data_IF_520011475295
#
_entry.id   IF_520011475295
#
_cell.length_a   1.000
_cell.length_b   1.000
_cell.length_c   1.000
_cell.angle_alpha   90.00
_cell.angle_beta   90.00
_cell.angle_gamma   90.00
#
_symmetry.space_group_name_H-M   'P 1'
#
loop_
_entity.id
_entity.type
_entity.pdbx_description
1 polymer ?
#
# COMPACT_ATOMS: atom_id res chain seq x y z
N UNK A 1 -16.85 -27.62 3.85
CA UNK A 1 -16.93 -26.26 4.52
C UNK A 1 -16.41 -24.96 3.52
N UNK A 2 -17.60 -24.06 3.75
CA UNK A 2 -17.37 -23.21 2.79
C UNK A 2 -15.68 -22.79 2.98
N UNK A 3 -14.68 -22.09 1.56
CA UNK A 3 -13.52 -21.64 1.93
C UNK A 3 -13.97 -19.92 2.86
N UNK A 4 -13.18 -19.48 3.84
CA UNK A 4 -13.00 -18.03 3.95
C UNK A 4 -12.50 -17.14 2.98
N UNK A 5 -13.54 -15.86 3.16
CA UNK A 5 -12.71 -15.36 1.45
C UNK A 5 -12.23 -14.30 1.89
N UNK A 6 -11.47 -14.51 3.25
CA UNK A 6 -10.31 -13.27 3.26
C UNK A 6 -9.21 -14.55 2.91
N UNK A 7 -9.11 -15.50 2.96
CA UNK A 7 -7.50 -16.59 2.43
C UNK A 7 -7.41 -16.38 1.32
N UNK A 8 -7.28 -15.82 1.22
CA UNK A 8 -6.55 -15.37 -0.55
C UNK A 8 -5.68 -16.59 -1.28
N UNK A 9 -4.83 -17.35 -0.47
CA UNK A 9 -4.56 -18.61 -0.78
C UNK A 9 -5.22 -19.93 -1.55
N UNK A 10 -6.47 -19.47 -0.89
CA UNK A 10 -7.26 -20.71 -1.18
C UNK A 10 -8.49 -20.36 -2.64
N UNK A 11 -8.06 -18.89 -3.08
CA UNK A 11 -9.18 -18.83 -4.11
C UNK A 11 -8.28 -18.18 -4.88
N UNK A 12 -6.96 -18.31 -5.21
CA UNK A 12 -5.59 -17.96 -5.95
C UNK A 12 -5.18 -19.38 -5.78
N UNK A 13 -5.20 -20.04 -7.04
CA UNK A 13 -4.33 -21.37 -7.54
C UNK A 13 -2.93 -21.59 -7.64
N UNK A 14 -2.02 -20.26 -8.32
CA UNK A 14 -1.27 -19.47 -8.30
C UNK A 14 -0.49 -19.29 -7.41
N UNK A 15 -0.78 -19.14 -6.09
CA UNK A 15 -0.31 -17.43 -5.04
C UNK A 15 1.19 -18.46 -4.56
N UNK A 16 1.54 -20.01 -4.64
CA UNK A 16 2.77 -19.77 -4.10
C UNK A 16 3.67 -19.43 -5.26
N UNK A 17 3.85 -19.66 -6.51
CA UNK A 17 4.23 -19.14 -7.79
C UNK A 17 4.36 -17.73 -7.93
N UNK A 18 3.25 -16.85 -7.80
CA UNK A 18 2.61 -15.70 -7.53
C UNK A 18 4.21 -14.98 -6.74
N UNK A 19 3.83 -15.60 -5.51
CA UNK A 19 4.85 -14.93 -4.24
C UNK A 19 6.07 -15.25 -4.46
N UNK A 20 6.67 -16.30 -5.11
CA UNK A 20 8.05 -16.77 -5.68
C UNK A 20 8.78 -15.72 -6.63
N UNK A 21 7.53 -15.31 -7.67
CA UNK A 21 7.94 -14.73 -9.31
C UNK A 21 8.34 -13.30 -8.39
N UNK A 22 7.19 -12.54 -7.59
CA UNK A 22 7.41 -11.37 -6.96
C UNK A 22 8.73 -11.09 -6.20
N UNK A 23 9.23 -12.28 -5.24
CA UNK A 23 10.60 -12.04 -4.56
C UNK A 23 11.72 -12.09 -5.16
N UNK A 24 11.30 -12.95 -6.51
CA UNK A 24 12.65 -13.26 -7.69
C UNK A 24 12.69 -11.54 -8.20
N UNK A 25 12.14 -10.74 -8.62
CA UNK A 25 11.55 -9.64 -9.60
C UNK A 25 11.96 -8.70 -8.59
N UNK A 26 11.80 -8.95 -6.97
CA UNK A 26 12.16 -8.14 -5.91
C UNK A 26 13.70 -8.01 -6.22
N UNK A 27 14.50 -9.18 -5.90
CA UNK A 27 15.99 -9.59 -5.48
C UNK A 27 16.55 -9.01 -7.17
N UNK A 28 16.23 -9.09 -8.38
CA UNK A 28 16.24 -8.45 -9.42
C UNK A 28 16.32 -6.67 -9.60
N UNK A 29 14.93 -6.20 -9.24
CA UNK A 29 15.00 -4.72 -9.16
C UNK A 29 16.27 -4.32 -8.06
N UNK A 30 16.79 -5.02 -7.01
CA UNK A 30 17.35 -4.38 -6.10
C UNK A 30 19.10 -4.78 -6.34
N UNK A 31 19.23 -5.31 -7.52
CA UNK A 31 20.12 -5.77 -8.22
C UNK A 31 20.70 -4.75 -8.96
N UNK A 32 19.79 -4.20 -10.06
CA UNK A 32 19.98 -3.41 -10.90
C UNK A 32 19.49 -2.12 -10.55
N UNK A 33 18.57 -1.60 -9.85
CA UNK A 33 18.22 0.25 -9.61
C UNK A 33 18.46 0.67 -8.88
N UNK A 34 19.44 1.88 -8.63
CA UNK A 34 20.23 2.78 -7.67
C UNK A 34 19.01 2.62 -6.45
N UNK A 35 19.71 2.31 -5.48
CA UNK A 35 19.16 2.55 -4.58
C UNK A 35 20.30 2.74 -3.11
N UNK A 36 19.00 3.25 -1.87
CA UNK A 36 19.54 2.99 -0.70
C UNK A 36 18.64 2.47 0.16
N UNK A 37 19.29 1.19 1.08
CA UNK A 37 18.77 0.12 1.86
C UNK A 37 18.81 0.38 3.12
N UNK A 38 17.59 0.22 4.06
CA UNK A 38 17.09 0.35 5.44
C UNK A 38 17.81 1.42 5.90
N UNK A 39 17.22 2.56 5.04
CA UNK A 39 17.30 3.98 6.25
C UNK A 39 16.25 4.19 7.26
N UNK A 40 16.74 4.06 8.31
CA UNK A 40 16.12 4.05 9.60
C UNK A 40 15.21 5.23 9.70
N UNK A 41 13.80 5.21 9.77
CA UNK A 41 12.54 6.25 10.13
C UNK A 41 12.77 6.37 11.85
N UNK A 42 13.06 4.97 12.66
CA UNK A 42 12.73 4.47 13.91
C UNK A 42 13.23 4.09 14.42
N UNK A 43 13.67 3.07 15.65
CA UNK A 43 14.34 2.57 16.53
C UNK A 43 14.15 1.34 15.95
N UNK A 44 13.53 0.76 16.05
CA UNK A 44 12.82 -0.82 15.66
C UNK A 44 13.65 -1.40 14.03
N UNK A 45 13.81 -2.55 14.44
CA UNK A 45 14.72 -2.96 13.16
C UNK A 45 13.76 -2.77 11.81
N UNK A 46 12.55 -2.92 11.93
CA UNK A 46 11.54 -3.18 11.28
C UNK A 46 11.38 -1.61 10.40
N UNK A 47 11.64 -0.50 11.01
CA UNK A 47 11.47 0.73 10.80
C UNK A 47 12.16 1.10 9.93
N UNK A 48 12.59 1.00 8.37
CA UNK A 48 13.42 1.03 7.53
C UNK A 48 12.64 1.41 6.49
N UNK A 49 13.21 2.40 5.37
CA UNK A 49 12.84 2.09 4.31
C UNK A 49 13.85 2.08 3.32
N UNK A 50 13.30 1.48 2.05
CA UNK A 50 14.30 1.56 1.06
C UNK A 50 13.96 2.62 -0.37
N UNK A 51 15.07 3.33 -0.39
CA UNK A 51 14.63 3.89 -1.43
C UNK A 51 15.58 4.01 -2.55
N UNK A 52 14.84 3.85 -3.42
CA UNK A 52 15.06 3.47 -5.11
C UNK A 52 15.25 5.02 -5.81
N UNK A 53 15.93 5.22 -6.73
CA UNK A 53 15.92 6.74 -7.84
C UNK A 53 15.92 6.39 -9.38
N UNK A 54 15.42 6.79 -9.87
CA UNK A 54 15.37 7.19 -11.23
C UNK A 54 16.35 7.30 -11.79
N UNK A 55 16.94 6.95 -12.92
CA UNK A 55 18.06 7.56 -14.00
C UNK A 55 18.02 8.69 -14.31
N UNK A 56 19.42 9.79 -13.77
CA UNK A 56 19.69 10.57 -14.21
C UNK A 56 19.45 11.71 -13.12
N UNK A 57 19.69 12.90 -13.63
CA UNK A 57 19.55 14.22 -12.29
C UNK A 57 18.78 13.79 -10.80
N UNK A 58 19.32 14.24 -9.70
CA UNK A 58 18.15 14.02 -8.54
C UNK A 58 17.94 15.18 -8.08
N UNK A 59 17.18 16.43 -8.87
CA UNK A 59 16.59 17.72 -8.42
C UNK A 59 15.36 17.87 -8.24
N UNK A 60 14.64 18.09 -7.02
CA UNK A 60 13.18 18.19 -6.73
C UNK A 60 11.85 16.99 -7.56
N UNK A 61 12.60 15.62 -7.41
CA UNK A 61 11.85 14.63 -7.72
C UNK A 61 10.56 14.42 -7.16
N UNK A 62 9.37 13.84 -8.04
CA UNK A 62 8.33 13.14 -7.17
C UNK A 62 8.62 12.26 -6.65
N UNK A 63 8.12 11.67 -5.34
CA UNK A 63 8.00 10.99 -4.44
C UNK A 63 7.36 10.04 -4.23
N UNK A 64 7.12 8.57 -4.22
CA UNK A 64 5.90 7.66 -4.30
C UNK A 64 6.09 6.98 -3.40
N UNK A 65 5.20 6.57 -1.77
CA UNK A 65 5.36 5.92 -0.73
C UNK A 65 4.67 4.69 -1.05
N UNK A 66 5.13 3.45 -0.95
CA UNK A 66 4.76 2.12 -0.88
C UNK A 66 4.31 1.69 0.01
N UNK A 67 3.06 1.01 0.07
CA UNK A 67 3.14 -0.26 1.15
C UNK A 67 2.83 -1.31 1.27
N UNK A 68 3.45 -2.58 1.74
CA UNK A 68 2.93 -4.06 1.35
C UNK A 68 1.90 -4.12 2.04
N UNK A 69 1.79 -5.24 1.18
CA UNK A 69 0.19 -6.26 2.13
C UNK A 69 1.01 -7.04 3.06
N UNK A 70 -0.23 -8.04 2.93
CA UNK A 70 -0.06 -9.38 4.16
C UNK A 70 -0.46 -9.40 5.73
N UNK A 71 -1.46 -8.73 5.15
CA UNK A 71 -2.84 -8.80 7.05
C UNK A 71 -1.84 -8.45 7.92
N UNK A 72 -1.35 -7.35 7.57
CA UNK A 72 0.02 -6.92 9.13
C UNK A 72 0.83 -7.88 9.36
N UNK A 73 0.95 -9.05 8.87
CA UNK A 73 1.47 -10.45 9.72
C UNK A 73 2.41 -11.28 8.66
N UNK A 74 2.86 -10.60 7.38
CA UNK A 74 4.03 -11.31 6.59
C UNK A 74 4.34 -10.49 5.70
N UNK A 75 5.31 -11.08 4.94
CA UNK A 75 5.90 -10.52 3.97
C UNK A 75 7.32 -8.91 4.57
N UNK A 76 7.62 -8.13 3.80
CA UNK A 76 8.56 -7.30 3.71
C UNK A 76 8.66 -6.10 2.89
N UNK A 77 9.24 -5.45 2.96
CA UNK A 77 9.38 -4.10 2.02
C UNK A 77 9.98 -4.68 0.77
N UNK A 78 10.91 -5.87 1.41
CA UNK A 78 12.18 -6.09 -0.01
C UNK A 78 11.69 -7.65 -0.68
N UNK A 79 10.21 -7.72 -0.08
CA UNK A 79 9.42 -9.23 -0.92
C UNK A 79 9.14 -8.16 -2.31
N UNK A 80 8.53 -6.67 -2.09
CA UNK A 80 7.84 -5.88 -3.14
C UNK A 80 8.63 -4.77 -3.77
N UNK A 81 10.13 -5.08 -3.60
CA UNK A 81 11.07 -4.06 -4.19
C UNK A 81 10.64 -3.58 -5.84
N UNK A 82 10.12 -5.04 -6.36
CA UNK A 82 10.01 -4.45 -8.18
C UNK A 82 8.98 -3.45 -8.32
N UNK A 83 8.32 -3.05 -7.18
CA UNK A 83 6.93 -2.12 -7.64
C UNK A 83 7.93 -0.63 -7.82
N UNK A 84 9.26 -0.34 -6.92
CA UNK A 84 9.94 0.64 -7.33
C UNK A 84 10.02 0.51 -9.32
N UNK A 85 10.62 -0.71 -9.63
CA UNK A 85 10.37 -0.19 -11.32
C UNK A 85 9.32 0.41 -12.18
N UNK A 86 8.14 0.95 -11.52
CA UNK A 86 7.16 0.89 -12.34
C UNK A 86 7.34 2.64 -11.52
N UNK A 87 7.67 2.86 -10.48
CA UNK A 87 8.17 4.18 -10.04
C UNK A 87 9.24 5.14 -10.49
N UNK A 88 10.17 4.30 -10.39
CA UNK A 88 11.09 5.02 -10.60
C UNK A 88 11.16 5.36 -12.80
N UNK A 89 10.79 4.53 -13.06
CA UNK A 89 10.47 4.91 -14.70
C UNK A 89 8.96 6.18 -14.82
N UNK A 90 8.03 6.23 -14.03
CA UNK A 90 7.34 7.57 -14.10
C UNK A 90 8.49 8.58 -13.86
N UNK A 91 9.96 8.51 -13.28
CA UNK A 91 10.62 9.78 -12.49
C UNK A 91 10.34 9.93 -11.73
N UNK A 92 9.71 9.31 -10.95
CA UNK A 92 9.79 9.94 -9.34
C UNK A 92 10.83 8.24 -8.25
N UNK A 93 10.79 9.27 -7.42
CA UNK A 93 11.63 8.36 -5.94
C UNK A 93 10.62 7.55 -5.40
N UNK A 94 11.05 5.90 -5.87
CA UNK A 94 10.41 4.77 -4.86
C UNK A 94 10.74 4.83 -3.65
N UNK A 95 9.63 4.77 -2.40
CA UNK A 95 10.17 4.97 -1.11
C UNK A 95 9.32 3.50 -0.60
N UNK A 96 9.81 2.41 -0.21
CA UNK A 96 9.31 1.06 0.07
C UNK A 96 9.22 0.83 1.70
N UNK A 97 8.40 0.96 2.60
CA UNK A 97 8.29 1.16 4.26
C UNK A 97 8.18 -0.26 4.36
N UNK A 98 8.64 -0.29 5.28
CA UNK A 98 8.84 -1.19 5.84
C UNK A 98 8.04 -0.78 7.79
N UNK A 99 7.36 -1.92 8.26
CA UNK A 99 6.53 -2.10 9.18
C UNK A 99 6.81 -3.13 10.09
N UNK A 100 6.63 -2.90 11.72
CA UNK A 100 6.60 -4.19 12.29
C UNK A 100 5.16 -5.20 11.99
N UNK A 101 5.06 -6.40 12.71
CA UNK A 101 3.85 -7.23 12.12
C UNK A 101 3.14 -7.74 13.43
N UNK A 102 1.84 -7.68 13.71
CA UNK A 102 1.10 -8.36 14.27
C UNK A 102 1.09 -10.18 14.30
N UNK A 103 1.25 -10.40 15.41
CA UNK A 103 0.61 -10.40 16.91
C UNK A 103 1.64 -10.00 17.41
N UNK A 104 3.26 -9.32 17.07
CA UNK A 104 4.57 -9.38 17.89
C UNK A 104 3.93 -7.63 18.48
N UNK A 105 3.03 -6.99 17.65
CA UNK A 105 3.00 -5.61 17.95
C UNK A 105 1.62 -5.33 17.15
N UNK A 106 0.94 -4.41 18.18
CA UNK A 106 -0.71 -4.48 17.88
C UNK A 106 -0.67 -3.30 16.48
N UNK A 107 -2.18 -3.27 16.15
CA UNK A 107 -2.49 -2.20 14.96
C UNK A 107 -1.99 -0.87 15.22
N UNK A 108 -2.44 -0.44 16.52
CA UNK A 108 -2.01 1.16 16.96
C UNK A 108 -0.21 1.75 16.83
N UNK A 109 0.72 0.61 17.06
CA UNK A 109 1.98 0.47 16.89
C UNK A 109 2.28 0.92 14.91
N UNK A 110 1.80 -0.23 14.54
CA UNK A 110 1.87 -0.37 13.05
C UNK A 110 1.59 1.16 11.98
N UNK A 111 -0.04 1.45 12.58
CA UNK A 111 -0.34 2.81 12.41
C UNK A 111 0.71 4.19 12.29
N UNK A 112 0.97 3.83 13.74
CA UNK A 112 2.29 5.17 14.45
C UNK A 112 3.47 4.95 13.49
N UNK A 113 4.16 3.54 13.01
CA UNK A 113 4.89 3.75 12.70
C UNK A 113 4.95 4.01 11.21
N UNK A 114 4.12 3.88 10.53
CA UNK A 114 3.91 4.21 9.12
C UNK A 114 3.78 5.89 9.21
N UNK A 115 3.16 6.37 9.86
CA UNK A 115 2.99 7.86 10.24
C UNK A 115 4.15 8.55 10.67
N UNK A 116 5.33 7.74 11.51
CA UNK A 116 6.83 8.34 11.51
C UNK A 116 7.07 8.06 10.37
N UNK A 117 7.20 7.50 9.44
CA UNK A 117 7.99 6.86 8.25
C UNK A 117 7.33 7.88 7.10
N UNK A 118 5.98 8.46 7.14
CA UNK A 118 6.04 9.36 6.24
C UNK A 118 6.26 10.55 6.53
N UNK A 119 6.31 10.98 7.76
CA UNK A 119 7.06 12.18 8.72
C UNK A 119 8.61 12.37 8.32
N UNK A 120 9.76 11.20 8.21
CA UNK A 120 10.89 11.16 7.60
C UNK A 120 10.96 11.21 6.43
N UNK A 121 9.43 11.07 5.71
CA UNK A 121 9.77 11.46 3.85
C UNK A 121 9.84 12.86 4.28
N UNK A 122 8.61 13.66 4.94
CA UNK A 122 8.71 15.18 4.49
C UNK A 122 9.83 15.57 4.94
N UNK A 123 10.85 15.22 6.17
CA UNK A 123 11.49 15.79 6.71
C UNK A 123 13.23 15.88 6.24
N UNK A 124 13.20 14.42 4.95
CA UNK A 124 14.26 14.11 5.12
C UNK A 124 14.38 14.12 3.68
N UNK A 125 13.47 13.98 2.44
CA UNK A 125 13.79 13.30 1.16
C UNK A 125 14.20 14.52 0.14
N UNK A 126 14.39 15.24 0.77
CA UNK A 126 15.05 16.87 0.29
C UNK A 126 15.90 16.40 -0.14
N UNK A 127 17.00 16.02 0.84
CA UNK A 127 18.33 15.54 1.11
C UNK A 127 18.44 14.15 -0.22
N UNK A 128 17.51 13.63 -0.07
CA UNK A 128 17.87 12.56 -1.37
C UNK A 128 17.54 13.14 -2.77
N UNK A 129 16.53 14.23 -3.37
CA UNK A 129 16.50 14.71 -4.22
C UNK A 129 14.89 14.99 -4.69
N UNK A 130 13.99 14.02 -3.79
CA UNK A 130 13.13 14.28 -3.87
C UNK A 130 12.39 15.85 -3.64
N UNK A 131 10.81 15.77 -3.75
CA UNK A 131 9.96 16.94 -3.46
C UNK A 131 9.37 16.88 -2.53
N UNK A 132 8.92 17.34 -0.83
CA UNK A 132 8.20 16.56 -0.15
C UNK A 132 6.92 17.05 -0.21
N UNK A 133 6.51 18.36 -1.38
CA UNK A 133 5.56 18.97 -2.07
C UNK A 133 5.16 17.93 -2.91
N UNK A 134 5.50 16.87 -3.48
CA UNK A 134 5.03 16.00 -4.72
C UNK A 134 4.72 14.62 -4.34
N UNK A 135 4.40 14.46 -3.28
CA UNK A 135 4.13 13.16 -2.42
C UNK A 135 2.70 12.21 -3.18
N UNK A 136 3.50 11.02 -3.44
CA UNK A 136 1.93 10.03 -3.69
C UNK A 136 1.97 8.73 -2.84
N UNK A 137 1.32 8.34 -2.54
CA UNK A 137 0.82 6.65 -1.80
C UNK A 137 0.36 5.64 -3.19
N UNK A 138 1.00 4.27 -2.83
CA UNK A 138 -0.13 3.22 -2.86
C UNK A 138 0.16 2.05 -1.83
N UNK A 139 -0.86 1.48 -2.06
CA UNK A 139 -0.82 -0.10 -1.14
C UNK A 139 -1.56 -0.99 -1.02
N UNK A 140 -1.22 -2.49 -1.05
CA UNK A 140 -1.75 -3.46 -1.21
C UNK A 140 -2.50 -4.00 -0.16
N UNK A 141 -3.61 -4.22 -0.33
CA UNK A 141 -4.09 -5.23 0.77
C UNK A 141 -4.00 -4.52 2.19
N UNK A 142 -3.86 -5.04 3.10
CA UNK A 142 -3.21 -4.78 4.54
C UNK A 142 -2.19 -3.14 3.96
N UNK A 143 -1.74 -3.12 3.11
CA UNK A 143 -0.81 -1.88 3.15
C UNK A 143 -1.80 -1.09 2.42
N UNK A 144 -2.84 -1.29 1.74
CA UNK A 144 -3.79 -0.21 1.12
C UNK A 144 -4.74 0.79 2.60
N UNK A 145 -4.87 -0.43 3.35
CA UNK A 145 -5.64 -0.17 4.63
C UNK A 145 -4.52 0.70 5.26
N UNK A 146 -3.02 0.94 4.96
CA UNK A 146 -2.39 1.62 6.19
C UNK A 146 -1.98 2.74 5.22
N UNK A 147 -2.02 2.73 3.90
CA UNK A 147 -1.69 4.11 3.04
C UNK A 147 -3.21 5.17 3.06
N UNK A 148 -3.97 4.49 3.67
CA UNK A 148 -5.32 5.63 4.32
C UNK A 148 -5.10 6.11 5.39
N UNK A 149 -4.41 5.55 6.17
CA UNK A 149 -3.99 6.27 7.69
C UNK A 149 -2.88 7.72 7.41
N UNK A 150 -2.20 7.76 6.17
CA UNK A 150 -1.27 8.94 5.38
C UNK A 150 -2.25 10.18 5.10
N UNK A 151 -3.28 9.86 5.31
CA UNK A 151 -4.33 10.89 4.62
C UNK A 151 -5.71 10.82 5.15
N UNK A 152 -5.79 10.33 6.19
CA UNK A 152 -7.24 10.62 6.93
C UNK A 152 -7.17 12.03 8.11
N UNK A 153 -8.25 12.44 8.38
CA UNK A 153 -8.20 14.14 8.29
C UNK A 153 -8.00 14.25 10.02
N UNK A 154 -7.07 15.05 10.40
CA UNK A 154 -6.75 15.38 11.57
C UNK A 154 -6.58 17.06 11.52
N UNK A 155 -6.68 17.62 10.62
CA UNK A 155 -7.13 19.10 10.78
C UNK A 155 -6.37 19.87 9.20
N UNK A 156 -6.42 19.30 8.29
CA UNK A 156 -6.09 19.92 6.53
C UNK A 156 -4.02 19.93 6.67
N UNK A 157 -4.00 20.04 5.21
CA UNK A 157 -3.77 18.81 4.09
C UNK A 157 -2.85 18.37 4.41
N UNK A 158 -3.00 16.88 4.03
CA UNK A 158 -2.02 15.61 4.08
C UNK A 158 -0.65 15.76 3.21
N UNK A 159 -0.44 16.34 2.55
CA UNK A 159 0.17 16.91 1.66
C UNK A 159 0.07 15.68 -0.02
N UNK A 160 -0.09 14.79 0.42
CA UNK A 160 -0.20 13.84 -0.56
C UNK A 160 -1.27 14.06 -1.53
N UNK A 161 -0.74 13.86 -2.95
CA UNK A 161 -1.62 14.28 -4.09
C UNK A 161 -2.63 13.16 -4.75
N UNK A 162 -1.64 12.04 -5.16
CA UNK A 162 -2.52 10.99 -5.30
C UNK A 162 -2.55 9.51 -4.41
N UNK A 163 -3.65 8.41 -4.20
CA UNK A 163 -3.60 7.35 -3.39
C UNK A 163 -3.78 6.55 -4.27
N UNK A 164 -3.39 5.29 -4.88
CA UNK A 164 -3.20 3.91 -5.36
C UNK A 164 -3.79 2.80 -4.49
N UNK A 165 -5.35 2.09 -4.14
CA UNK A 165 -5.48 1.57 -3.30
C UNK A 165 -5.95 0.27 -3.93
N UNK A 166 -4.93 -0.95 -3.70
CA UNK A 166 -5.23 -2.01 -4.47
C UNK A 166 -5.04 -3.45 -3.26
N UNK A 167 -6.58 -3.79 -3.88
CA UNK A 167 -6.80 -4.79 -3.39
C UNK A 167 -7.46 -4.61 -1.80
N UNK A 168 -7.61 -3.51 -1.27
CA UNK A 168 -7.44 -2.72 -0.08
C UNK A 168 -8.74 -3.54 1.16
N UNK A 169 -7.97 -3.35 2.35
CA UNK A 169 -9.62 -3.75 3.27
C UNK A 169 -9.53 -2.42 4.15
N UNK A 170 -11.14 -2.06 4.36
CA UNK A 170 -11.89 -0.89 4.50
C UNK A 170 -12.53 -1.04 6.06
N UNK A 171 -12.84 -2.07 6.10
CA UNK A 171 -13.99 -2.50 7.28
C UNK A 171 -12.75 -3.56 7.93
N UNK A 172 -12.54 -3.27 9.09
CA UNK A 172 -11.63 -4.38 9.92
C UNK A 172 -13.03 -5.45 10.60
N UNK A 173 -14.15 -5.14 10.95
CA UNK A 173 -14.93 -5.93 11.83
C UNK A 173 -15.29 -7.12 11.37
N UNK A 174 -15.42 -7.24 9.49
CA UNK A 174 -15.34 -9.01 9.15
C UNK A 174 -14.36 -10.04 9.96
N UNK A 175 -13.02 -9.47 10.03
CA UNK A 175 -11.59 -10.14 10.42
C UNK A 175 -11.71 -10.70 11.41
N UNK A 176 -12.49 -10.84 12.34
CA UNK A 176 -12.72 -10.91 13.84
C UNK A 176 -13.54 -12.39 13.67
N UNK A 177 -13.94 -12.92 12.92
CA UNK A 177 -14.65 -14.14 12.45
C UNK A 177 -14.39 -14.71 11.36
N UNK A 178 -13.01 -14.30 10.89
CA UNK A 178 -12.10 -15.12 9.67
C UNK A 178 -10.98 -15.77 10.11
N UNK A 179 -10.11 -16.50 8.84
CA UNK A 179 -9.09 -17.00 9.56
C UNK A 179 -8.19 -16.70 9.92
N UNK A 180 -8.14 -15.47 10.34
CA UNK A 180 -7.39 -14.44 11.06
C UNK A 180 -7.98 -14.63 12.68
N UNK A 181 -8.73 -14.56 12.91
CA UNK A 181 -9.68 -14.45 14.42
C UNK A 181 -8.39 -14.82 15.57
N UNK A 182 -7.97 -15.51 15.43
CA UNK A 182 -7.12 -16.44 16.38
C UNK A 182 -5.69 -15.92 16.31
N UNK A 183 -5.32 -15.43 14.97
CA UNK A 183 -3.94 -15.42 14.80
C UNK A 183 -3.54 -13.71 15.09
N UNK A 184 -4.24 -12.48 14.59
CA UNK A 184 -3.99 -11.29 14.44
C UNK A 184 -5.17 -11.01 15.59
N UNK A 185 -6.19 -11.39 15.60
CA UNK A 185 -7.17 -11.20 17.10
C UNK A 185 -7.44 -9.99 17.25
N UNK A 186 -7.94 -9.18 15.80
CA UNK A 186 -8.78 -7.42 16.71
C UNK A 186 -9.26 -7.36 17.47
N UNK A 187 -9.03 -6.30 17.89
CA UNK A 187 -10.19 -6.07 19.17
C UNK A 187 -11.21 -5.26 18.19
N UNK A 188 -12.42 -5.03 19.05
CA UNK A 188 -13.37 -4.19 18.63
C UNK A 188 -12.58 -2.93 18.88
N UNK A 189 -11.64 -2.43 19.94
CA UNK A 189 -11.25 -0.99 20.13
C UNK A 189 -10.12 -0.75 18.29
N UNK A 190 -9.67 -2.30 17.99
CA UNK A 190 -9.05 -1.54 16.66
C UNK A 190 -9.77 -1.78 15.83
N UNK A 191 -10.92 -2.14 15.59
CA UNK A 191 -12.31 -2.36 14.59
C UNK A 191 -12.73 -0.03 14.58
N UNK A 192 -13.27 -0.31 15.77
CA UNK A 192 -12.74 1.34 15.45
C UNK A 192 -12.45 2.43 15.90
N UNK A 193 -11.12 2.00 15.68
CA UNK A 193 -10.36 3.44 15.73
C UNK A 193 -9.55 3.18 13.56
N UNK A 194 -9.28 2.22 13.22
CA UNK A 194 -8.38 2.07 12.18
C UNK A 194 -9.26 0.56 10.97
N UNK A 195 -10.90 1.44 11.17
CA UNK A 195 -11.51 0.75 10.16
C UNK A 195 -11.66 2.12 9.04
N UNK A 196 -10.97 2.25 8.15
CA UNK A 196 -10.84 3.37 7.29
C UNK A 196 -12.23 3.67 7.10
N UNK A 197 -13.12 2.84 6.27
CA UNK A 197 -14.59 3.44 7.06
C UNK A 197 -15.15 3.95 7.55
N UNK A 198 -14.66 4.26 8.84
CA UNK A 198 -15.16 4.99 9.94
C UNK A 198 -14.08 6.65 9.98
N UNK A 199 -13.61 6.82 9.16
CA UNK A 199 -12.69 8.05 8.75
C UNK A 199 -12.92 9.17 7.71
N UNK A 200 -12.57 10.10 8.28
CA UNK A 200 -12.72 11.29 7.47
C UNK A 200 -11.40 11.50 6.87
N UNK A 201 -11.10 12.21 5.67
CA UNK A 201 -10.04 11.86 4.45
C UNK A 201 -9.81 13.44 3.93
N UNK A 202 -8.95 13.61 3.57
CA UNK A 202 -8.41 14.93 3.03
C UNK A 202 -8.67 15.31 1.64
N UNK A 203 -9.86 15.96 1.74
CA UNK A 203 -10.86 16.15 0.50
C UNK A 203 -9.46 16.90 -1.11
N UNK A 204 -8.43 16.88 -0.73
CA UNK A 204 -7.55 17.84 -1.68
C UNK A 204 -6.61 15.85 -2.42
N UNK A 205 -6.92 14.54 -2.10
CA UNK A 205 -6.07 13.93 -2.46
C UNK A 205 -7.22 13.30 -3.84
N UNK A 206 -6.18 12.89 -4.76
CA UNK A 206 -6.82 12.10 -5.86
C UNK A 206 -7.25 10.35 -5.39
N UNK A 207 -8.20 9.81 -5.22
CA UNK A 207 -7.90 8.79 -5.05
C UNK A 207 -8.72 7.24 -6.17
N UNK A 208 -7.55 6.47 -6.62
CA UNK A 208 -8.18 5.24 -7.33
C UNK A 208 -8.06 4.19 -6.18
N UNK A 209 -9.63 3.15 -6.15
CA UNK A 209 -9.63 2.26 -5.56
C UNK A 209 -9.57 1.22 -6.50
N UNK A 210 -8.50 0.30 -6.89
CA UNK A 210 -8.42 -0.83 -7.63
C UNK A 210 -8.86 -2.61 -6.88
N UNK A 211 -9.36 -2.82 -7.54
CA UNK A 211 -9.88 -4.61 -7.10
C UNK A 211 -9.64 -5.69 -8.40
N UNK A 212 -9.13 -6.67 -8.25
CA UNK A 212 -9.22 -7.69 -9.20
C UNK A 212 -10.56 -8.23 -9.47
N UNK A 213 -10.89 -8.31 -11.01
CA UNK A 213 -12.04 -9.15 -11.29
C UNK A 213 -12.48 -10.03 -10.92
N UNK A 214 -11.49 -11.26 -10.36
CA UNK A 214 -11.68 -12.38 -9.55
C UNK A 214 -11.40 -12.82 -8.02
N UNK A 215 -11.51 -10.96 -7.68
CA UNK A 215 -11.07 -11.28 -6.14
C UNK A 215 -12.71 -11.64 -5.27
N UNK A 216 -12.55 -12.23 -3.74
CA UNK A 216 -14.14 -12.60 -3.55
C UNK A 216 -14.83 -11.39 -3.09
N UNK A 217 -16.26 -11.71 -2.87
CA UNK A 217 -16.88 -10.98 -2.31
C UNK A 217 -16.72 -9.61 -1.84
N UNK A 218 -15.97 -9.99 -0.45
CA UNK A 218 -15.48 -9.10 0.37
C UNK A 218 -15.02 -7.63 -0.06
N UNK A 219 -13.55 -8.33 -0.78
CA UNK A 219 -12.86 -7.05 -1.31
C UNK A 219 -13.70 -6.32 -2.12
N UNK A 220 -14.63 -6.94 -3.33
CA UNK A 220 -15.31 -6.31 -3.78
C UNK A 220 -16.26 -4.86 -3.33
N UNK A 221 -17.04 -5.65 -2.21
CA UNK A 221 -17.83 -5.04 -1.20
C UNK A 221 -17.37 -3.69 -0.63
N UNK A 222 -16.14 -3.86 -0.26
CA UNK A 222 -15.62 -3.36 0.59
C UNK A 222 -14.82 -2.25 -0.68
N UNK A 223 -14.11 -2.36 -1.99
CA UNK A 223 -14.00 -1.14 -2.51
C UNK A 223 -14.86 -0.59 -3.19
N UNK A 224 -16.37 -1.15 -3.23
CA UNK A 224 -17.41 0.16 -3.70
C UNK A 224 -17.85 0.79 -2.52
N UNK A 225 -17.96 0.38 -1.06
CA UNK A 225 -18.31 1.07 0.13
C UNK A 225 -17.56 1.74 0.20
N UNK A 226 -16.60 1.72 0.07
CA UNK A 226 -15.12 2.65 0.72
C UNK A 226 -15.06 3.82 -0.64
N UNK A 227 -15.55 3.16 -1.57
CA UNK A 227 -15.32 4.91 -2.36
C UNK A 227 -16.20 5.26 -2.62
N UNK A 228 -17.66 5.46 -2.66
CA UNK A 228 -18.75 5.68 -1.98
C UNK A 228 -18.51 6.75 -0.99
N UNK A 229 -17.69 6.19 -0.12
CA UNK A 229 -17.91 7.03 1.31
C UNK A 229 -16.80 8.16 0.68
N UNK A 230 -15.83 7.97 0.22
CA UNK A 230 -14.49 9.00 -0.25
C UNK A 230 -15.60 10.14 -1.04
N UNK A 231 -16.33 9.74 -1.68
CA UNK A 231 -17.55 10.48 -2.70
C UNK A 231 -18.12 11.09 -2.42
N UNK A 232 -18.89 10.44 -1.44
CA UNK A 232 -19.66 11.57 0.11
C UNK A 232 -19.15 12.32 0.69
N UNK A 233 -17.85 12.30 1.05
CA UNK A 233 -17.11 12.94 1.59
C UNK A 233 -16.12 14.15 0.88
N UNK A 234 -16.56 14.47 -0.11
CA UNK A 234 -16.29 15.67 -1.47
C UNK A 234 -14.93 15.03 -1.96
N UNK A 235 -14.29 13.62 -2.08
CA UNK A 235 -12.81 13.38 -2.70
C UNK A 235 -13.05 13.11 -4.07
N UNK A 236 -12.40 13.44 -4.86
CA UNK A 236 -11.98 12.61 -6.25
C UNK A 236 -11.52 11.62 -6.04
N UNK A 237 -12.37 10.31 -6.03
CA UNK A 237 -12.47 8.86 -6.18
C UNK A 237 -13.04 8.28 -6.86
N UNK A 238 -12.09 7.44 -8.14
CA UNK A 238 -12.78 6.70 -9.03
C UNK A 238 -12.24 4.67 -8.04
N UNK A 239 -13.28 3.93 -8.71
CA UNK A 239 -13.35 2.43 -8.91
C UNK A 239 -12.68 1.83 -9.69
N UNK A 240 -11.65 1.01 -10.02
CA UNK A 240 -11.25 0.26 -11.36
C UNK A 240 -11.58 -1.25 -10.99
N UNK A 241 -12.23 -2.06 -11.85
CA UNK A 241 -12.24 -3.79 -11.68
C UNK A 241 -11.27 -4.02 -12.62
N UNK A 242 -9.36 -4.89 -12.19
CA UNK A 242 -8.82 -4.72 -13.23
C UNK A 242 -8.64 -6.45 -13.81
N UNK A 243 -9.40 -6.07 -14.97
CA UNK A 243 -10.00 -7.72 -15.71
C UNK A 243 -8.57 -8.74 -15.56
N UNK A 244 -9.14 -10.11 -15.49
CA UNK A 244 -8.63 -11.15 -15.47
C UNK A 244 -7.31 -10.96 -14.59
N UNK A 245 -7.18 -9.98 -13.18
CA UNK A 245 -6.81 -10.10 -12.32
C UNK A 245 -7.47 -10.92 -11.03
N UNK A 246 -6.52 -11.16 -9.69
CA UNK A 246 -7.12 -11.53 -9.00
C UNK A 246 -6.06 -10.85 -7.82
N UNK A 247 -6.12 -10.94 -6.70
CA UNK A 247 -5.23 -10.73 -5.20
C UNK A 247 -3.91 -10.21 -5.56
N UNK A 248 -3.42 -11.55 -5.95
CA UNK A 248 -1.85 -11.80 -6.20
C UNK A 248 -1.30 -11.01 -7.59
N UNK A 249 -2.40 -11.79 -8.42
CA UNK A 249 -1.80 -11.38 -9.65
C UNK A 249 -1.96 -9.43 -10.16
N UNK A 250 -3.16 -8.87 -9.32
CA UNK A 250 -3.06 -7.69 -9.06
C UNK A 250 -1.62 -6.70 -8.98
N UNK A 251 -1.53 -7.41 -7.64
CA UNK A 251 -0.27 -6.86 -7.37
C UNK A 251 0.58 -7.08 -8.16
N UNK A 252 1.46 -8.30 -8.37
CA UNK A 252 2.03 -8.82 -9.29
C UNK A 252 2.58 -7.88 -10.59
N UNK A 253 1.49 -7.59 -10.81
CA UNK A 253 1.44 -6.74 -12.37
C UNK A 253 1.54 -5.26 -12.07
N UNK A 254 1.65 -4.79 -10.90
CA UNK A 254 1.79 -3.28 -10.59
C UNK A 254 3.17 -2.91 -11.18
N UNK A 255 4.65 -3.97 -10.53
CA UNK A 255 5.46 -3.82 -11.13
C UNK A 255 5.75 -4.22 -12.99
N UNK A 256 4.82 -4.35 -13.33
CA UNK A 256 5.06 -4.81 -14.84
C UNK A 256 4.70 -4.30 -16.06
N UNK A 257 5.70 -3.48 -16.32
CA UNK A 257 5.15 -2.64 -17.53
C UNK A 257 4.22 -3.47 -18.51
N UNK A 258 3.55 -2.12 -19.24
CA UNK A 258 2.42 -2.35 -19.88
C UNK A 258 0.99 -3.31 -19.47
N UNK A 259 1.33 -3.39 -18.00
CA UNK A 259 -0.11 -4.00 -17.04
C UNK A 259 -1.34 -2.87 -17.05
N UNK A 260 -2.52 -3.42 -16.87
CA UNK A 260 -3.21 -2.48 -16.43
C UNK A 260 -2.80 -1.67 -14.82
N UNK A 261 -2.91 -2.45 -14.02
CA UNK A 261 -2.25 -1.93 -12.52
C UNK A 261 -0.95 -1.30 -12.65
N UNK A 262 -0.02 -1.22 -13.68
CA UNK A 262 1.40 -0.19 -13.49
C UNK A 262 0.74 0.83 -14.56
N UNK A 263 0.16 1.00 -14.97
CA UNK A 263 -0.38 2.30 -15.48
C UNK A 263 -1.26 2.90 -14.92
N UNK A 264 -2.46 2.44 -13.38
CA UNK A 264 -2.85 2.76 -13.03
C UNK A 264 -1.68 3.73 -11.68
N UNK A 265 -1.09 2.89 -11.74
CA UNK A 265 0.62 3.58 -10.26
C UNK A 265 1.28 4.91 -11.23
N UNK A 266 1.86 4.45 -12.62
CA UNK A 266 1.85 5.29 -13.44
C UNK A 266 1.58 6.78 -13.13
N UNK A 267 -0.12 6.80 -13.44
CA UNK A 267 -0.67 7.79 -13.70
C UNK A 267 -0.95 8.62 -12.06
N UNK A 268 -0.68 7.81 -11.12
CA UNK A 268 -1.28 8.11 -10.14
C UNK A 268 0.51 8.80 -9.40
N UNK A 269 1.04 8.26 -9.76
CA UNK A 269 2.82 9.03 -9.82
C UNK A 269 2.91 10.56 -10.11
N UNK A 270 2.54 10.70 -11.72
CA UNK A 270 2.56 11.66 -12.03
C UNK A 270 3.01 11.54 -13.62
#
# INVERSE_FOLDING_TARGET
MAKDPFRTRDHVPEFDDIVDEIRRRSAETRAKIPMVADVAYGADRSETLDLFFPEGGRDRLPVHIFIHGGYWRMFSKSDYSYVAETVTNAGAIAVLLGYALMPAVRMATIVDQVRRARRWVDEHIASHGGDPAMLTVSGHSAGAHLATMLFDDDSRPSGIKGALLLGGIYDLKPLQTSFLANEIAITDEEVRRYSPINHRFDPSVLVEVAVGADETLPFHRGAATFTDSLQQQGLSASQTNLVAANHMSSIRDIGLAGTETAALLTKTVG
#
